data_IF_255318282025
#
_entry.id   IF_255318282025
#
_cell.length_a   1.000
_cell.length_b   1.000
_cell.length_c   1.000
_cell.angle_alpha   90.00
_cell.angle_beta   90.00
_cell.angle_gamma   90.00
#
_symmetry.space_group_name_H-M   'P 1'
#
loop_
_entity.id
_entity.type
_entity.pdbx_description
1 polymer ?
#
# COMPACT_ATOMS: atom_id res chain seq x y z
N UNK A 1 -0.03 22.74 -4.76
CA UNK A 1 -1.07 21.86 -5.26
C UNK A 1 -0.35 19.99 -5.06
N UNK A 2 0.49 20.13 -5.98
CA UNK A 2 1.14 18.91 -6.47
C UNK A 2 2.23 18.60 -4.93
N UNK A 3 3.03 19.61 -4.64
CA UNK A 3 4.13 19.75 -3.60
C UNK A 3 3.40 19.12 -2.45
N UNK A 4 2.03 19.28 -1.60
CA UNK A 4 1.21 18.56 -0.18
C UNK A 4 1.72 17.14 -0.59
N UNK A 5 1.17 16.27 -1.80
CA UNK A 5 1.10 14.99 -1.73
C UNK A 5 2.55 14.77 -2.19
N UNK A 6 3.50 15.31 -2.73
CA UNK A 6 4.79 14.54 -2.89
C UNK A 6 5.31 14.70 -1.85
N UNK A 7 5.11 16.01 -0.54
CA UNK A 7 6.00 16.08 0.62
C UNK A 7 5.98 14.55 1.49
N UNK A 8 5.01 14.15 1.15
CA UNK A 8 5.55 12.41 1.98
C UNK A 8 5.69 11.45 1.14
N UNK A 9 5.89 11.95 0.04
CA UNK A 9 6.43 10.38 -0.95
C UNK A 9 7.60 10.07 -0.56
N UNK A 10 7.95 9.29 0.70
CA UNK A 10 8.94 8.68 1.39
C UNK A 10 9.02 7.14 0.86
N UNK A 11 8.51 6.74 -0.52
CA UNK A 11 8.47 5.35 -1.52
C UNK A 11 9.69 5.36 -2.11
N UNK A 12 10.33 4.04 -1.92
CA UNK A 12 11.93 3.51 -2.50
C UNK A 12 11.36 3.44 -3.99
N UNK A 13 10.44 3.02 -4.34
CA UNK A 13 10.52 3.07 -5.87
C UNK A 13 8.54 3.46 -6.39
N UNK A 14 8.53 2.93 -7.78
CA UNK A 14 7.22 3.06 -8.57
C UNK A 14 6.39 1.69 -8.68
N UNK A 15 5.92 1.38 -7.68
CA UNK A 15 5.31 0.01 -7.86
C UNK A 15 4.13 -0.10 -9.29
N UNK A 16 3.71 1.21 -9.08
CA UNK A 16 2.18 1.34 -9.73
C UNK A 16 2.16 0.87 -11.85
N UNK A 17 3.73 1.40 -11.74
CA UNK A 17 4.47 1.32 -13.14
C UNK A 17 4.54 0.10 -13.38
N UNK A 18 4.67 -1.29 -12.51
CA UNK A 18 4.80 -2.71 -13.32
C UNK A 18 3.76 -3.04 -12.50
N UNK A 19 2.56 -2.61 -12.10
CA UNK A 19 1.37 -3.27 -11.60
C UNK A 19 0.57 -3.66 -12.66
N UNK A 20 0.96 -2.98 -13.80
CA UNK A 20 -0.12 -3.02 -14.98
C UNK A 20 -2.19 -2.69 -14.83
N UNK A 21 -1.81 -1.69 -14.35
CA UNK A 21 -3.11 -1.50 -13.66
C UNK A 21 -4.26 -1.64 -15.01
N UNK A 22 -5.80 -2.31 -14.51
CA UNK A 22 -6.55 -2.36 -15.71
C UNK A 22 -7.61 -1.15 -15.38
N UNK A 23 -8.28 -0.51 -16.36
CA UNK A 23 -9.60 0.20 -16.12
C UNK A 23 -10.60 -1.26 -15.49
N UNK A 24 -11.00 -0.63 -14.46
CA UNK A 24 -12.44 -1.21 -13.37
C UNK A 24 -11.45 -2.45 -12.49
N UNK A 25 -10.35 -2.38 -12.66
CA UNK A 25 -9.72 -3.09 -11.00
C UNK A 25 -9.89 -2.41 -10.07
N UNK A 26 -9.88 -3.40 -8.94
CA UNK A 26 -10.06 -3.20 -7.15
C UNK A 26 -8.17 -2.78 -7.07
N UNK A 27 -7.90 -2.26 -6.88
CA UNK A 27 -6.79 -2.13 -6.18
C UNK A 27 -6.52 -2.04 -4.62
N UNK A 28 -5.44 -2.71 -3.91
CA UNK A 28 -5.38 -2.27 -2.48
C UNK A 28 -3.87 -1.83 -2.37
N UNK A 29 -3.95 -0.39 -2.11
CA UNK A 29 -2.06 0.37 -1.55
C UNK A 29 -2.04 0.03 0.09
N UNK A 30 -1.09 -0.98 0.19
CA UNK A 30 -0.82 -1.51 1.49
C UNK A 30 0.31 -0.22 2.30
N UNK A 31 0.14 0.48 3.24
CA UNK A 31 0.63 1.44 3.87
C UNK A 31 0.94 2.42 3.25
N UNK A 32 -0.33 3.25 2.65
CA UNK A 32 -0.69 4.00 1.31
C UNK A 32 0.07 5.30 2.27
N UNK A 33 -0.18 5.25 3.69
CA UNK A 33 0.68 6.60 4.28
C UNK A 33 -0.51 8.09 3.89
N UNK A 34 -0.17 8.80 3.32
CA UNK A 34 -0.54 10.24 2.58
C UNK A 34 -0.19 10.30 0.99
N UNK A 35 0.21 9.44 0.84
CA UNK A 35 1.42 9.53 -0.31
C UNK A 35 0.16 9.44 -1.59
N UNK A 36 1.03 9.59 -2.59
CA UNK A 36 0.48 9.52 -3.83
C UNK A 36 0.30 8.50 -4.81
N UNK A 37 0.68 7.11 -4.41
CA UNK A 37 0.36 5.91 -5.16
C UNK A 37 -1.05 5.11 -4.83
N UNK A 38 -1.90 5.28 -3.85
CA UNK A 38 -3.25 5.04 -4.14
C UNK A 38 -3.76 6.35 -4.96
N UNK A 39 -3.59 7.28 -4.95
CA UNK A 39 -4.43 8.26 -6.35
C UNK A 39 -3.71 7.95 -7.68
N UNK A 40 -2.47 7.39 -8.00
CA UNK A 40 -2.34 7.27 -9.41
C UNK A 40 -3.03 5.72 -9.79
N UNK A 41 -2.68 4.98 -8.54
CA UNK A 41 -3.89 4.16 -9.28
C UNK A 41 -5.56 4.42 -9.02
N UNK A 42 -5.99 5.23 -8.89
CA UNK A 42 -7.49 5.45 -9.05
C UNK A 42 -7.59 6.21 -10.12
N UNK A 43 -6.47 7.02 -10.75
CA UNK A 43 -6.70 7.56 -12.08
C UNK A 43 -6.97 6.17 -13.40
N UNK A 44 -5.89 5.12 -12.96
CA UNK A 44 -5.59 4.62 -13.73
C UNK A 44 -6.52 3.22 -14.33
N UNK A 45 -7.07 2.91 -12.85
CA UNK A 45 -8.81 2.00 -13.07
C UNK A 45 -9.60 2.73 -13.04
N UNK A 46 -9.79 4.11 -13.05
CA UNK A 46 -10.94 4.96 -13.81
C UNK A 46 -11.27 4.36 -15.10
N UNK A 47 -12.75 4.46 -15.76
CA UNK A 47 -14.01 5.01 -14.91
C UNK A 47 -14.49 3.84 -13.67
N UNK A 48 -14.78 2.86 -13.51
CA UNK A 48 -15.06 1.89 -12.90
C UNK A 48 -14.66 1.34 -11.86
N UNK A 49 -13.14 1.51 -11.95
CA UNK A 49 -12.47 0.72 -10.55
C UNK A 49 -12.15 1.85 -9.45
N UNK A 50 -11.67 0.98 -8.48
CA UNK A 50 -11.46 2.19 -6.90
C UNK A 50 -10.02 1.27 -6.43
N UNK A 51 -9.58 2.39 -5.92
CA UNK A 51 -8.21 2.21 -5.38
C UNK A 51 -8.58 2.31 -3.68
N UNK A 52 -8.00 1.12 -3.09
CA UNK A 52 -8.33 1.59 -1.57
C UNK A 52 -7.06 1.85 -0.88
N UNK A 53 -6.79 2.64 -0.14
CA UNK A 53 -5.70 2.80 0.60
C UNK A 53 -5.30 2.08 1.91
N UNK A 54 -4.79 1.38 3.01
CA UNK A 54 -4.80 0.96 3.81
C UNK A 54 -3.92 1.49 4.42
N UNK A 55 -3.71 2.45 5.84
CA UNK A 55 -3.03 2.84 7.07
C UNK A 55 -2.95 2.20 8.19
N UNK A 56 -2.39 1.88 9.39
CA UNK A 56 -2.71 2.03 10.44
C UNK A 56 -2.80 2.67 11.29
N UNK A 57 -2.32 4.33 10.41
CA UNK A 57 -2.36 5.50 11.44
C UNK A 57 -2.94 6.37 11.54
N UNK A 58 -4.14 7.48 12.04
CA UNK A 58 -5.31 7.40 12.08
C UNK A 58 -5.18 8.98 11.19
N UNK A 59 -3.74 9.60 11.96
CA UNK A 59 -2.72 10.75 11.16
C UNK A 59 -2.91 10.60 9.82
N UNK A 60 -2.19 9.73 9.29
CA UNK A 60 -1.97 9.38 7.83
C UNK A 60 -2.98 9.44 6.84
N UNK A 61 -4.26 8.61 7.90
CA UNK A 61 -5.46 8.53 6.69
C UNK A 61 -6.09 9.92 6.71
N UNK A 62 -6.24 10.46 7.91
CA UNK A 62 -6.70 12.54 8.16
C UNK A 62 -6.44 13.22 6.65
N UNK A 63 -4.74 12.70 6.37
CA UNK A 63 -4.10 13.86 5.40
C UNK A 63 -4.44 13.31 3.84
N UNK A 64 -4.52 11.80 3.92
CA UNK A 64 -4.60 11.21 2.29
C UNK A 64 -6.15 11.51 1.78
N UNK A 65 -7.08 11.42 3.24
CA UNK A 65 -8.68 11.73 2.74
C UNK A 65 -8.66 13.76 2.25
N UNK A 66 -7.78 14.27 3.38
CA UNK A 66 -7.94 15.89 3.07
C UNK A 66 -7.40 15.39 1.18
N UNK A 67 -5.90 15.09 0.94
CA UNK A 67 -5.84 15.29 -0.37
C UNK A 67 -6.45 14.60 -1.59
N UNK A 68 -7.63 13.83 -0.93
CA UNK A 68 -8.61 13.01 -1.64
C UNK A 68 -9.13 14.15 -2.20
N UNK A 69 -9.91 15.14 -1.08
CA UNK A 69 -10.89 15.97 -1.23
C UNK A 69 -10.33 17.16 -2.04
N UNK A 70 -9.15 17.41 -2.22
CA UNK A 70 -8.37 18.61 -2.93
C UNK A 70 -8.38 17.85 -4.24
N UNK A 71 -7.93 16.71 -4.14
CA UNK A 71 -7.76 16.15 -6.30
C UNK A 71 -9.04 15.54 -6.58
N UNK A 72 -10.38 15.78 -5.79
CA UNK A 72 -12.17 15.78 -6.33
C UNK A 72 -11.90 14.49 -6.78
N UNK A 73 -11.20 13.32 -6.22
CA UNK A 73 -11.32 11.85 -6.70
C UNK A 73 -12.29 10.79 -6.08
N UNK A 74 -13.13 10.69 -6.43
CA UNK A 74 -14.46 9.99 -5.90
C UNK A 74 -14.56 8.67 -6.22
N UNK A 75 -13.66 7.39 -6.85
CA UNK A 75 -13.44 6.43 -6.91
C UNK A 75 -11.73 5.95 -5.88
N UNK A 76 -11.89 6.41 -4.29
CA UNK A 76 -10.54 5.97 -3.66
C UNK A 76 -11.71 6.32 -2.27
N UNK A 77 -10.98 4.79 -1.76
CA UNK A 77 -11.48 4.84 -0.32
C UNK A 77 -9.79 4.40 0.56
N UNK A 78 -10.15 5.37 2.03
CA UNK A 78 -9.37 4.68 2.61
C UNK A 78 -9.63 3.78 4.35
N UNK A 79 -8.74 2.58 4.54
CA UNK A 79 -9.17 1.73 5.48
C UNK A 79 -8.32 2.32 6.53
N UNK A 80 -8.48 1.86 7.88
CA UNK A 80 -7.62 2.16 9.33
C UNK A 80 -7.50 0.55 9.54
N UNK A 81 -5.99 -0.17 9.53
CA UNK A 81 -5.95 -1.57 9.67
C UNK A 81 -4.65 -2.12 9.66
N UNK A 82 -3.82 -3.10 10.28
CA UNK A 82 -2.58 -3.56 9.84
C UNK A 82 -2.62 -4.43 8.71
N UNK A 83 -1.59 -4.47 8.02
CA UNK A 83 -1.16 -5.47 6.92
C UNK A 83 -1.10 -7.06 7.36
N UNK A 84 -1.53 -7.30 8.67
CA UNK A 84 -1.10 -8.23 9.37
C UNK A 84 -2.94 -8.88 9.33
N UNK A 85 -3.93 -7.72 9.54
CA UNK A 85 -5.41 -8.08 9.21
C UNK A 85 -5.87 -7.18 8.41
N UNK A 86 -5.86 -7.42 7.12
CA UNK A 86 -6.57 -6.32 6.36
C UNK A 86 -7.98 -6.63 6.51
N UNK A 87 -9.23 -5.49 7.05
CA UNK A 87 -9.83 -5.35 6.81
C UNK A 87 -10.95 -5.38 5.37
N UNK A 88 -10.94 -6.21 4.66
CA UNK A 88 -11.26 -6.56 3.18
C UNK A 88 -11.72 -7.88 3.61
N UNK A 89 -13.12 -8.08 2.74
CA UNK A 89 -13.25 -9.89 2.03
C UNK A 89 -12.02 -10.70 1.48
N UNK A 90 -12.44 -11.87 1.72
CA UNK A 90 -11.49 -13.05 0.87
C UNK A 90 -11.61 -12.52 -0.71
N UNK A 91 -10.80 -13.44 -1.43
CA UNK A 91 -10.90 -12.65 -2.90
C UNK A 91 -11.48 -11.62 -3.24
N UNK A 92 -11.41 -9.89 -2.76
CA UNK A 92 -11.85 -8.90 -3.46
C UNK A 92 -11.28 -7.65 -3.92
N UNK A 93 -9.77 -7.85 -4.11
CA UNK A 93 -8.80 -6.91 -4.57
C UNK A 93 -8.11 -8.09 -5.97
N UNK A 94 -8.72 -7.15 -7.47
CA UNK A 94 -7.59 -7.46 -8.54
C UNK A 94 -5.65 -7.76 -8.45
N UNK A 95 -5.48 -6.50 -7.32
CA UNK A 95 -4.48 -6.01 -7.31
C UNK A 95 -3.54 -5.79 -5.89
N UNK A 96 -2.67 -5.97 -5.51
CA UNK A 96 -2.47 -5.32 -4.40
C UNK A 96 -0.82 -4.60 -4.43
N UNK A 97 -0.81 -3.49 -4.11
CA UNK A 97 0.38 -3.02 -4.00
C UNK A 97 1.05 -2.17 -3.15
N UNK A 98 2.86 -2.44 -3.00
CA UNK A 98 3.35 -1.51 -1.39
C UNK A 98 4.64 -1.34 -1.97
N UNK A 99 4.86 -0.09 -1.33
CA UNK A 99 6.19 0.95 -1.49
C UNK A 99 6.87 1.28 -0.16
N UNK A 100 7.67 0.07 0.00
CA UNK A 100 8.96 0.72 0.94
C UNK A 100 8.20 0.04 2.71
N UNK A 101 7.18 -0.37 3.06
CA UNK A 101 6.53 -0.86 3.92
C UNK A 101 6.40 -2.39 4.49
N UNK A 102 6.48 -3.52 3.18
CA UNK A 102 6.63 -4.26 4.15
C UNK A 102 7.58 -5.09 4.67
N UNK A 103 8.95 -4.56 4.92
CA UNK A 103 9.86 -4.67 5.26
C UNK A 103 9.29 -4.37 7.25
N UNK A 104 8.83 -3.49 7.29
CA UNK A 104 8.28 -2.93 8.50
C UNK A 104 7.83 -4.05 9.29
N UNK A 105 7.20 -4.77 8.70
CA UNK A 105 6.44 -6.00 9.49
C UNK A 105 6.80 -6.75 10.10
N UNK A 106 6.74 -7.14 11.18
CA UNK A 106 7.35 -7.99 12.20
C UNK A 106 6.92 -9.76 12.06
N UNK A 107 5.59 -9.90 11.63
CA UNK A 107 4.54 -10.83 10.95
C UNK A 107 4.60 -11.32 9.96
N UNK A 108 6.07 -10.98 9.15
CA UNK A 108 5.97 -10.96 7.58
C UNK A 108 5.29 -12.40 7.05
N UNK A 109 5.43 -13.41 7.91
CA UNK A 109 4.26 -14.67 7.08
C UNK A 109 2.71 -14.28 7.30
N UNK A 110 2.77 -14.02 8.12
CA UNK A 110 0.78 -13.15 8.42
C UNK A 110 0.15 -12.33 7.33
N UNK A 111 1.62 -11.27 6.96
CA UNK A 111 1.15 -10.38 6.03
C UNK A 111 0.78 -10.86 5.42
N UNK A 112 2.24 -11.51 4.16
CA UNK A 112 2.06 -12.43 3.08
C UNK A 112 0.34 -13.22 2.80
N UNK A 113 0.39 -13.91 4.01
CA UNK A 113 -0.74 -14.62 3.87
C UNK A 113 -2.50 -13.84 3.79
N UNK A 114 -2.19 -13.01 4.35
CA UNK A 114 -3.31 -11.72 4.22
C UNK A 114 -3.42 -10.73 2.90
N UNK A 115 -2.33 -10.78 2.60
CA UNK A 115 -2.46 -9.80 0.67
C UNK A 115 -2.63 -10.78 -0.25
N UNK A 116 -2.48 -12.52 0.11
CA UNK A 116 -2.71 -13.65 -0.33
C UNK A 116 -4.53 -13.94 -0.63
N UNK A 117 -4.73 -13.96 0.79
CA UNK A 117 -6.25 -13.84 1.33
C UNK A 117 -7.16 -12.79 0.13
N UNK A 118 -6.99 -11.37 0.66
CA UNK A 118 -7.53 -10.69 -0.38
C UNK A 118 -7.68 -9.96 -1.83
N UNK A 119 -6.48 -11.32 -2.16
CA UNK A 119 -6.37 -11.53 -3.73
C UNK A 119 -7.52 -12.55 -4.63
N UNK A 120 -7.62 -11.69 -5.60
CA UNK A 120 -8.81 -12.90 -6.43
C UNK A 120 -8.02 -14.23 -6.92
N UNK A 121 -8.64 -15.14 -7.02
CA UNK A 121 -7.85 -15.56 -8.22
C UNK A 121 -7.32 -15.07 -9.35
N UNK A 122 -5.91 -15.24 -10.33
CA UNK A 122 -5.29 -14.49 -10.87
C UNK A 122 -5.46 -13.52 -10.70
N UNK A 123 -5.37 -12.56 -9.46
CA UNK A 123 -4.95 -11.04 -8.81
C UNK A 123 -3.35 -11.32 -8.83
N UNK A 124 -2.86 -10.08 -8.51
CA UNK A 124 -1.18 -9.99 -8.25
C UNK A 124 -1.21 -8.75 -7.44
N UNK A 125 0.11 -8.85 -6.50
CA UNK A 125 0.95 -8.57 -5.98
C UNK A 125 2.24 -7.92 -6.65
N UNK A 126 2.43 -6.69 -6.63
CA UNK A 126 3.35 -5.75 -6.85
C UNK A 126 4.23 -4.74 -5.83
N UNK A 127 5.40 -4.62 -5.56
CA UNK A 127 5.88 -3.89 -4.17
C UNK A 127 7.08 -3.48 -5.04
N UNK A 128 7.87 -2.44 -4.28
CA UNK A 128 9.32 -2.14 -4.04
C UNK A 128 9.38 -2.03 -2.58
N UNK A 129 10.82 -2.77 -2.15
CA UNK A 129 10.94 -2.73 -1.01
C UNK A 129 12.26 -2.57 -1.20
N UNK A 130 13.18 -2.39 0.37
CA UNK A 130 14.21 -2.71 0.62
C UNK A 130 14.95 -4.23 1.03
N UNK A 131 15.57 -4.77 0.34
CA UNK A 131 16.33 -5.86 0.58
C UNK A 131 18.06 -6.18 0.92
N UNK A 132 18.18 -6.85 2.02
CA UNK A 132 19.78 -7.13 2.19
C UNK A 132 20.11 -8.43 1.25
N UNK A 133 21.26 -8.38 0.76
CA UNK A 133 21.83 -9.61 0.40
C UNK A 133 23.15 -10.08 1.52
N UNK A 134 22.36 -11.04 1.73
CA UNK A 134 22.92 -12.19 3.00
C UNK A 134 22.16 -12.36 4.34
N UNK A 135 22.91 -12.40 5.15
CA UNK A 135 22.22 -12.59 6.61
C UNK A 135 22.41 -11.33 7.53
N UNK A 136 21.62 -10.66 8.07
CA UNK A 136 21.63 -9.95 9.09
C UNK A 136 22.01 -10.06 9.90
N UNK A 137 23.00 -9.63 11.10
CA UNK A 137 23.57 -9.93 12.10
C UNK A 137 22.30 -9.73 12.88
N UNK A 138 22.02 -11.52 13.85
CA UNK A 138 21.22 -11.70 14.57
C UNK A 138 20.57 -10.67 15.29
N UNK A 139 21.81 -9.53 16.46
CA UNK A 139 21.69 -8.33 17.10
C UNK A 139 20.95 -7.16 16.46
N UNK A 140 21.00 -7.69 14.95
CA UNK A 140 19.75 -6.17 14.21
C UNK A 140 18.64 -7.21 14.07
N UNK A 141 18.58 -8.52 13.97
CA UNK A 141 16.89 -9.17 13.39
C UNK A 141 16.19 -8.73 15.04
N UNK A 142 16.85 -9.29 16.02
CA UNK A 142 16.31 -9.12 17.62
C UNK A 142 15.83 -7.39 17.80
N UNK A 143 16.52 -6.42 16.76
CA UNK A 143 16.37 -5.26 17.34
C UNK A 143 14.78 -4.85 16.42
N UNK A 144 13.97 -4.62 17.59
CA UNK A 144 12.73 -3.51 16.78
C UNK A 144 12.76 -2.79 16.11
N UNK A 145 13.71 -1.87 16.78
CA UNK A 145 14.05 -0.43 16.11
C UNK A 145 15.28 -0.60 15.17
N UNK A 146 15.58 -1.89 15.11
CA UNK A 146 16.09 -1.95 13.05
C UNK A 146 15.58 -1.87 12.12
N UNK A 147 13.61 -2.25 12.43
CA UNK A 147 12.95 -2.24 11.78
C UNK A 147 12.03 -0.98 11.25
N UNK A 148 12.39 0.10 11.93
CA UNK A 148 11.69 1.58 11.73
C UNK A 148 13.55 2.28 11.13
N UNK A 149 12.83 2.69 9.56
CA UNK A 149 13.74 3.26 9.03
C UNK A 149 14.18 5.07 9.84
#
# INVERSE_FOLDING_TARGET
>A
MFESVTAYALGLGNPIRYADLQPGENVLDVGCGARIDTFLAAHQVAPTGIAIGLDMTPEMLARARANQKTLGLTNVEFREGRMENIPLPDASVDVVISNGVLNLSTEKGQTFRELYRVLKPGGRLVFSDSVVNGQLPRAVLDSEAAFAG
#
